data_IF_784038108534
#
_entry.id   IF_784038108534
#
_cell.length_a   1.000
_cell.length_b   1.000
_cell.length_c   1.000
_cell.angle_alpha   90.00
_cell.angle_beta   90.00
_cell.angle_gamma   90.00
#
_symmetry.space_group_name_H-M   'P 1'
#
loop_
_entity.id
_entity.type
_entity.pdbx_description
1 polymer ?
#
# COMPACT_ATOMS: atom_id res chain seq x y z
N UNK A 1 3.44 20.07 27.86
CA UNK A 1 4.63 19.40 27.41
C UNK A 1 4.58 17.52 27.71
N UNK A 2 4.14 17.30 26.37
CA UNK A 2 4.63 16.08 27.09
C UNK A 2 5.95 15.10 26.40
N UNK A 3 6.27 14.40 27.27
CA UNK A 3 7.72 13.71 27.56
C UNK A 3 7.42 12.45 25.99
N UNK A 4 8.06 13.18 25.24
CA UNK A 4 8.38 12.62 23.62
C UNK A 4 9.12 11.28 24.24
N UNK A 5 8.87 10.16 24.86
CA UNK A 5 9.16 8.59 24.72
C UNK A 5 10.07 8.28 23.46
N UNK A 6 11.25 8.94 23.06
CA UNK A 6 11.96 8.18 21.77
C UNK A 6 11.50 6.90 21.42
N UNK A 7 10.77 6.77 20.64
CA UNK A 7 10.87 4.98 20.49
C UNK A 7 12.72 4.70 20.25
N UNK A 8 12.98 3.80 20.85
CA UNK A 8 14.20 2.82 20.06
C UNK A 8 14.22 3.10 18.75
N UNK A 9 15.30 3.09 18.27
CA UNK A 9 15.47 3.29 16.90
C UNK A 9 15.40 1.71 16.36
N UNK A 10 15.12 1.05 15.09
CA UNK A 10 14.83 0.01 14.92
C UNK A 10 15.95 -0.29 14.26
N UNK A 11 16.40 -1.73 14.62
CA UNK A 11 17.85 -1.98 14.47
C UNK A 11 18.26 -3.04 13.55
N UNK A 12 17.01 -3.40 12.70
CA UNK A 12 16.94 -4.08 11.54
C UNK A 12 18.24 -3.29 10.21
N UNK A 13 19.10 -4.17 9.92
CA UNK A 13 19.74 -2.89 8.73
C UNK A 13 18.47 -3.16 7.33
N UNK A 14 19.05 -1.93 6.77
CA UNK A 14 18.30 -1.55 5.40
C UNK A 14 18.48 -2.62 4.02
N UNK A 15 19.59 -3.57 4.08
CA UNK A 15 19.87 -4.90 3.42
C UNK A 15 18.52 -5.56 3.59
N UNK A 16 18.20 -5.72 5.34
CA UNK A 16 17.63 -7.16 5.35
C UNK A 16 16.31 -6.66 5.26
N UNK A 17 15.67 -5.47 5.41
CA UNK A 17 14.14 -4.78 5.59
C UNK A 17 13.99 -4.90 3.91
N UNK A 18 14.90 -4.35 2.68
CA UNK A 18 14.69 -4.80 1.07
C UNK A 18 14.22 -6.18 1.18
N UNK A 19 15.31 -7.50 1.43
CA UNK A 19 15.61 -8.33 0.95
C UNK A 19 14.42 -9.51 1.88
N UNK A 20 13.91 -8.95 2.58
CA UNK A 20 12.35 -9.63 3.50
C UNK A 20 11.37 -8.76 3.77
N UNK A 21 11.47 -7.55 3.18
CA UNK A 21 9.61 -7.02 2.97
C UNK A 21 8.91 -7.68 1.93
N UNK A 22 7.68 -8.06 2.40
CA UNK A 22 7.00 -8.79 1.40
C UNK A 22 5.38 -8.92 1.42
N UNK A 23 4.64 -8.64 0.81
CA UNK A 23 3.17 -8.89 0.82
C UNK A 23 2.69 -9.82 1.98
N UNK A 24 2.36 -8.83 3.73
CA UNK A 24 1.71 -9.98 4.78
C UNK A 24 0.18 -9.29 4.64
N UNK A 25 -0.57 -10.60 4.79
CA UNK A 25 -2.09 -10.72 4.36
C UNK A 25 -2.88 -10.81 5.43
N UNK A 26 -2.05 -11.44 6.84
CA UNK A 26 -2.56 -12.03 7.75
C UNK A 26 -2.03 -10.89 9.06
N UNK A 27 -2.75 -10.63 9.84
CA UNK A 27 -2.50 -9.88 10.78
C UNK A 27 -2.90 -10.47 12.02
N UNK A 28 -2.50 -9.90 13.13
CA UNK A 28 -2.92 -10.04 14.64
C UNK A 28 -3.82 -9.45 14.78
N UNK A 29 -4.30 -9.09 15.65
CA UNK A 29 -5.83 -8.04 16.22
C UNK A 29 -5.31 -6.92 17.22
N UNK A 30 -3.70 -7.37 17.83
CA UNK A 30 -2.68 -6.40 18.54
C UNK A 30 -2.99 -4.95 18.05
N UNK A 31 -3.18 -3.92 18.54
CA UNK A 31 -3.64 -2.46 18.08
C UNK A 31 -1.83 -2.17 17.85
N UNK A 32 -1.68 -1.28 17.05
CA UNK A 32 -0.02 -0.59 16.31
C UNK A 32 -0.51 0.88 17.72
N UNK A 33 0.75 0.46 18.06
CA UNK A 33 0.76 2.28 18.98
C UNK A 33 0.95 3.46 18.11
N UNK A 34 0.69 4.44 18.39
CA UNK A 34 0.39 5.40 17.83
C UNK A 34 2.12 6.23 17.22
N UNK A 35 2.68 6.14 18.28
CA UNK A 35 4.15 6.32 17.79
C UNK A 35 5.13 5.65 16.65
N UNK A 36 4.43 4.31 16.21
CA UNK A 36 4.81 3.19 15.39
C UNK A 36 4.69 3.49 14.32
N UNK A 37 2.97 4.25 14.22
CA UNK A 37 2.59 4.59 12.71
C UNK A 37 3.00 6.06 12.60
N UNK A 38 3.33 7.08 13.50
CA UNK A 38 3.88 8.19 12.62
C UNK A 38 5.28 8.13 12.74
N UNK A 39 6.04 6.89 13.17
CA UNK A 39 7.40 7.01 12.75
C UNK A 39 7.37 5.96 11.16
N UNK A 40 6.70 5.57 10.73
CA UNK A 40 6.23 4.80 9.69
C UNK A 40 5.87 5.95 7.94
N UNK A 41 4.71 6.96 8.90
CA UNK A 41 4.55 8.36 8.20
C UNK A 41 5.55 9.59 7.84
N UNK A 42 6.75 9.24 9.07
CA UNK A 42 7.62 10.05 8.93
C UNK A 42 8.56 9.34 7.66
N UNK A 43 8.92 8.18 7.95
CA UNK A 43 9.61 7.75 7.01
C UNK A 43 9.16 7.82 5.35
N UNK A 44 7.99 7.65 5.23
CA UNK A 44 7.48 8.17 3.83
C UNK A 44 7.50 9.63 3.43
N UNK A 45 7.62 10.32 4.41
CA UNK A 45 8.18 11.73 3.96
C UNK A 45 9.55 12.10 3.59
N UNK A 46 10.52 11.05 4.15
CA UNK A 46 11.87 10.92 3.73
C UNK A 46 12.25 10.22 2.39
N UNK A 47 10.83 10.76 1.25
CA UNK A 47 10.88 10.14 -0.02
C UNK A 47 11.41 11.09 -0.90
N UNK A 48 12.04 10.99 -2.08
CA UNK A 48 12.10 11.70 -3.44
C UNK A 48 11.34 12.29 -3.31
N UNK A 49 11.17 13.55 -4.05
CA UNK A 49 9.76 14.06 -5.16
C UNK A 49 10.06 15.46 -5.95
N UNK A 50 9.09 15.51 -6.90
CA UNK A 50 10.15 16.27 -8.12
C UNK A 50 9.58 17.90 -7.47
N UNK A 51 10.84 17.99 -8.06
CA UNK A 51 11.27 19.68 -7.47
C UNK A 51 11.08 19.85 -6.08
N UNK A 52 11.31 18.65 -5.21
CA UNK A 52 11.45 19.02 -3.53
C UNK A 52 9.91 19.29 -3.28
N UNK A 53 8.31 19.25 -4.05
CA UNK A 53 7.10 19.37 -3.88
C UNK A 53 6.42 19.29 -2.69
N UNK A 54 7.04 17.69 -2.48
CA UNK A 54 5.95 16.88 -1.34
C UNK A 54 4.76 17.00 -1.24
N UNK A 55 4.02 16.98 -2.12
CA UNK A 55 2.49 16.79 -2.24
C UNK A 55 2.15 15.53 -2.10
N UNK A 56 2.15 14.80 -1.44
CA UNK A 56 1.82 14.03 -0.77
C UNK A 56 0.76 14.30 0.67
N UNK A 57 -0.18 13.22 0.87
CA UNK A 57 -0.74 13.00 2.24
C UNK A 57 -1.00 11.57 2.46
N UNK A 58 -1.10 11.51 3.95
CA UNK A 58 -1.39 10.58 4.03
C UNK A 58 -2.53 10.21 5.38
N UNK A 59 -3.71 9.73 5.06
CA UNK A 59 -4.94 9.11 5.95
C UNK A 59 -4.49 8.03 6.56
N UNK A 60 -3.82 8.27 7.86
CA UNK A 60 -3.91 6.84 8.64
C UNK A 60 -5.47 6.68 9.36
N UNK A 61 -6.21 5.51 9.23
CA UNK A 61 -7.37 5.11 9.55
C UNK A 61 -7.00 3.76 10.50
N UNK A 62 -7.14 3.91 11.71
CA UNK A 62 -7.10 3.27 12.97
C UNK A 62 -8.77 2.91 13.34
N UNK A 63 -9.66 3.81 13.17
CA UNK A 63 -10.99 3.29 14.02
C UNK A 63 -11.64 1.96 12.98
N UNK A 64 -12.47 1.44 13.85
CA UNK A 64 -12.94 0.11 13.62
C UNK A 64 -13.76 0.07 12.25
N UNK A 65 -15.07 1.12 12.52
CA UNK A 65 -15.87 1.68 11.42
C UNK A 65 -15.24 1.70 10.13
N UNK A 66 -14.54 2.86 10.17
CA UNK A 66 -14.14 3.35 8.85
C UNK A 66 -13.36 1.98 8.02
N UNK A 67 -12.31 1.29 8.81
CA UNK A 67 -11.71 0.00 8.38
C UNK A 67 -12.50 -0.60 7.68
N UNK A 68 -13.91 -0.94 8.12
CA UNK A 68 -15.00 -1.62 7.95
C UNK A 68 -15.22 -0.85 6.29
N UNK A 69 -15.74 0.15 6.43
CA UNK A 69 -16.31 0.58 5.05
C UNK A 69 -15.11 1.07 3.87
N UNK A 70 -14.24 1.00 4.01
CA UNK A 70 -12.80 0.83 2.87
C UNK A 70 -12.90 -0.44 2.82
N UNK A 71 -12.82 -1.67 3.76
CA UNK A 71 -12.74 -3.12 3.44
C UNK A 71 -13.81 -2.84 2.55
N UNK A 72 -14.87 -3.16 2.85
CA UNK A 72 -16.04 -3.41 1.33
C UNK A 72 -16.03 -2.63 0.40
N UNK A 73 -15.85 -1.72 0.15
CA UNK A 73 -15.63 -0.72 -0.84
C UNK A 73 -14.35 -1.66 -1.88
N UNK A 74 -13.17 -1.99 -0.77
CA UNK A 74 -11.74 -2.54 -1.70
C UNK A 74 -12.73 -4.20 -2.07
N UNK A 75 -13.87 -5.00 -1.08
CA UNK A 75 -13.97 -6.13 -0.98
C UNK A 75 -14.94 -6.32 -2.57
N UNK A 76 -15.86 -5.27 -2.82
CA UNK A 76 -16.96 -5.24 -4.34
C UNK A 76 -15.50 -5.61 -5.20
N UNK A 77 -15.34 -4.42 -5.36
CA UNK A 77 -14.09 -4.27 -6.49
C UNK A 77 -13.13 -5.40 -6.56
N UNK A 78 -12.29 -5.86 -5.17
CA UNK A 78 -11.28 -7.12 -5.58
C UNK A 78 -12.55 -8.47 -6.03
N UNK A 79 -13.56 -8.85 -5.30
CA UNK A 79 -14.45 -9.49 -6.18
C UNK A 79 -14.45 -9.71 -7.98
N UNK A 80 -14.86 -8.60 -8.08
CA UNK A 80 -14.95 -7.92 -9.57
C UNK A 80 -14.04 -8.15 -10.80
N UNK A 81 -13.12 -7.62 -9.81
CA UNK A 81 -11.78 -7.79 -10.57
C UNK A 81 -10.90 -9.52 -10.38
N UNK A 82 -10.45 -9.96 -8.86
CA UNK A 82 -9.64 -10.57 -8.95
C UNK A 82 -10.34 -12.33 -8.73
N UNK A 83 -11.68 -12.13 -8.39
CA UNK A 83 -12.30 -13.31 -8.30
C UNK A 83 -13.15 -13.75 -9.96
N UNK A 84 -13.96 -12.32 -10.18
CA UNK A 84 -15.00 -12.91 -11.58
C UNK A 84 -14.59 -12.79 -12.80
N UNK A 85 -13.07 -11.96 -12.32
CA UNK A 85 -12.55 -11.49 -13.69
C UNK A 85 -10.84 -12.49 -14.21
N UNK A 86 -9.93 -12.07 -13.39
CA UNK A 86 -8.79 -12.90 -13.36
C UNK A 86 -9.20 -14.12 -13.26
N UNK A 87 -9.30 -14.65 -11.35
CA UNK A 87 -9.15 -16.13 -11.28
C UNK A 87 -10.15 -17.16 -12.27
N UNK A 88 -10.99 -16.23 -13.06
CA UNK A 88 -12.45 -16.80 -13.90
C UNK A 88 -11.81 -17.55 -15.63
N UNK A 89 -10.69 -16.57 -15.88
CA UNK A 89 -10.08 -17.19 -17.15
C UNK A 89 -9.58 -18.69 -16.61
N UNK A 90 -9.49 -19.28 -17.81
CA UNK A 90 -9.41 -20.60 -18.00
C UNK A 90 -7.95 -21.06 -18.54
N UNK A 91 -7.34 -20.22 -18.80
CA UNK A 91 -6.13 -19.78 -19.41
C UNK A 91 -4.79 -18.96 -18.46
N UNK A 92 -5.81 -18.90 -17.28
CA UNK A 92 -4.42 -18.12 -16.35
C UNK A 92 -3.16 -18.84 -15.89
N UNK A 93 -2.16 -18.32 -15.77
CA UNK A 93 -0.92 -18.77 -15.80
C UNK A 93 -0.65 -19.82 -14.19
N UNK A 94 -0.17 -21.15 -14.25
CA UNK A 94 -0.07 -21.16 -12.89
C UNK A 94 0.43 -19.98 -11.49
N UNK A 95 1.47 -19.71 -11.78
CA UNK A 95 1.96 -18.63 -10.88
C UNK A 95 1.40 -17.44 -10.53
N UNK A 96 0.68 -16.72 -11.25
CA UNK A 96 -0.54 -16.00 -11.52
C UNK A 96 -1.76 -16.24 -10.42
N UNK A 97 -2.22 -17.36 -10.93
CA UNK A 97 -3.44 -17.73 -10.12
C UNK A 97 -3.24 -18.06 -9.13
N UNK A 98 -2.24 -18.73 -8.40
CA UNK A 98 -1.45 -19.11 -7.25
C UNK A 98 -1.54 -17.53 -6.37
N UNK A 99 -0.46 -16.35 -7.19
CA UNK A 99 -0.75 -15.04 -6.23
C UNK A 99 -2.09 -14.55 -6.11
N UNK A 100 -2.92 -14.14 -7.02
CA UNK A 100 -4.24 -13.87 -6.86
C UNK A 100 -5.03 -14.60 -5.70
N UNK A 101 -5.15 -15.77 -5.86
CA UNK A 101 -5.44 -16.77 -4.71
C UNK A 101 -4.89 -16.28 -3.42
N UNK A 102 -3.61 -16.12 -3.31
CA UNK A 102 -3.63 -15.36 -2.02
C UNK A 102 -4.16 -13.89 -1.88
N UNK A 103 -4.13 -13.14 -2.97
CA UNK A 103 -4.42 -12.03 -2.56
C UNK A 103 -6.74 -11.62 -2.21
N UNK A 104 -6.60 -12.85 -2.73
CA UNK A 104 -8.16 -13.06 -2.24
C UNK A 104 -8.68 -12.88 -0.52
N UNK A 105 -7.56 -13.71 0.23
CA UNK A 105 -7.53 -13.25 1.05
C UNK A 105 -7.31 -11.85 1.85
N UNK A 106 -6.83 -10.86 0.91
CA UNK A 106 -7.05 -9.38 1.64
C UNK A 106 -8.50 -8.85 0.81
N UNK A 107 -9.05 -9.15 -0.08
CA UNK A 107 -10.44 -8.88 -0.23
C UNK A 107 -11.24 -9.26 0.43
N UNK A 108 -11.13 -10.49 1.04
CA UNK A 108 -12.61 -10.47 2.36
C UNK A 108 -12.23 -10.28 3.58
N UNK A 109 -10.80 -10.27 4.27
CA UNK A 109 -10.25 -10.01 5.61
C UNK A 109 -9.73 -8.76 5.57
N UNK A 110 -9.86 -7.57 4.66
CA UNK A 110 -8.63 -6.15 5.28
C UNK A 110 -9.40 -5.64 6.41
N UNK A 111 -10.56 -5.76 6.82
CA UNK A 111 -10.82 -5.02 8.33
C UNK A 111 -10.39 -5.77 8.96
N UNK A 112 -9.84 -7.00 8.96
CA UNK A 112 -8.81 -7.43 10.06
C UNK A 112 -7.17 -7.03 10.34
N UNK A 113 -6.52 -6.02 9.38
CA UNK A 113 -5.87 -4.98 9.13
C UNK A 113 -6.10 -4.04 10.81
N UNK A 114 -4.87 -3.47 11.91
CA UNK A 114 -5.78 -2.96 13.08
C UNK A 114 -5.86 -1.35 12.58
N UNK A 115 -4.47 -1.29 11.21
CA UNK A 115 -4.81 0.12 10.71
C UNK A 115 -4.77 0.00 8.91
N UNK A 116 -4.92 1.00 8.31
CA UNK A 116 -4.50 1.09 7.09
C UNK A 116 -4.15 2.73 6.54
N UNK A 117 -2.81 2.71 5.92
CA UNK A 117 -2.83 3.88 5.58
C UNK A 117 -3.28 3.82 4.38
N UNK A 118 -3.55 5.33 4.04
CA UNK A 118 -3.61 5.56 2.49
C UNK A 118 -3.01 6.90 1.89
N UNK A 119 -2.24 6.49 0.96
CA UNK A 119 -1.91 7.64 0.07
C UNK A 119 -2.26 8.40 -0.43
N UNK A 120 -2.14 9.47 -0.30
CA UNK A 120 -2.96 10.40 -0.86
C UNK A 120 -1.87 11.68 -2.14
N UNK A 121 -2.58 11.67 -3.06
CA UNK A 121 -1.94 12.91 -4.12
C UNK A 121 -2.70 14.13 -4.73
N UNK A 122 -2.45 15.16 -5.08
CA UNK A 122 -3.58 16.01 -5.66
C UNK A 122 -3.98 15.67 -6.80
N UNK A 123 -5.34 15.70 -7.32
CA UNK A 123 -6.38 14.97 -7.94
C UNK A 123 -5.77 15.47 -9.34
N UNK A 124 -5.35 16.77 -9.36
CA UNK A 124 -5.00 17.56 -10.59
C UNK A 124 -3.14 18.35 -10.59
N UNK A 125 -2.44 18.22 -11.38
CA UNK A 125 -1.68 19.15 -11.56
C UNK A 125 -1.72 20.49 -11.02
N UNK A 126 -0.47 21.25 -10.92
CA UNK A 126 -1.24 22.64 -10.78
C UNK A 126 -1.61 23.70 -11.80
N UNK A 127 -1.30 22.88 -12.96
CA UNK A 127 -2.06 23.81 -14.76
C UNK A 127 -3.07 22.78 -15.06
N UNK A 128 -3.91 22.33 -13.94
CA UNK A 128 -5.00 21.56 -14.02
C UNK A 128 -5.17 20.31 -15.45
N UNK A 129 -3.40 20.10 -15.58
CA UNK A 129 -3.65 18.51 -16.30
C UNK A 129 -3.90 17.05 -15.40
N UNK A 130 -3.97 16.27 -15.96
CA UNK A 130 -3.99 15.00 -15.38
C UNK A 130 -3.28 14.71 -14.23
N UNK A 131 -3.26 13.87 -13.34
CA UNK A 131 -2.71 13.76 -12.47
C UNK A 131 -0.92 12.94 -13.44
N UNK A 132 -0.11 13.84 -13.11
CA UNK A 132 1.42 13.66 -14.05
C UNK A 132 2.12 12.05 -13.64
N UNK A 133 2.69 11.72 -14.39
CA UNK A 133 3.95 10.74 -13.91
C UNK A 133 4.83 10.86 -12.86
N UNK A 134 4.91 12.36 -12.77
CA UNK A 134 6.04 12.72 -11.51
C UNK A 134 4.99 12.87 -10.31
N UNK A 135 3.65 12.68 -10.43
CA UNK A 135 2.82 12.72 -9.06
C UNK A 135 3.10 11.01 -8.54
N UNK A 136 2.87 10.11 -9.79
CA UNK A 136 3.42 8.61 -9.02
C UNK A 136 4.53 8.51 -8.57
N UNK A 137 5.79 9.04 -9.85
CA UNK A 137 7.02 8.83 -9.17
C UNK A 137 7.24 9.66 -7.99
N UNK A 138 6.47 10.58 -7.16
CA UNK A 138 6.77 10.87 -6.06
C UNK A 138 6.23 10.07 -4.93
N UNK A 139 4.64 9.94 -4.86
CA UNK A 139 4.17 8.96 -3.99
C UNK A 139 4.78 7.36 -4.01
N UNK A 140 4.64 6.85 -4.94
CA UNK A 140 5.01 5.10 -4.54
C UNK A 140 6.44 4.90 -4.18
N UNK A 141 7.47 6.17 -4.10
CA UNK A 141 8.87 5.89 -2.94
C UNK A 141 8.57 6.26 -1.75
N UNK A 142 7.37 7.07 -1.80
CA UNK A 142 6.67 7.01 -0.24
C UNK A 142 6.00 5.89 0.44
N UNK A 143 5.38 5.39 -0.40
CA UNK A 143 4.71 3.96 0.05
C UNK A 143 5.83 3.21 0.05
N UNK A 144 6.94 2.57 -0.65
CA UNK A 144 8.15 1.94 -0.18
C UNK A 144 8.69 1.94 0.76
N UNK A 145 9.19 3.44 1.57
CA UNK A 145 9.20 4.07 2.78
C UNK A 145 8.83 3.52 3.50
N UNK A 146 7.02 3.44 3.49
CA UNK A 146 6.49 2.92 4.50
C UNK A 146 6.40 1.65 4.84
N UNK A 147 6.54 0.21 3.41
CA UNK A 147 6.95 -0.76 3.95
C UNK A 147 8.00 -1.07 4.47
N UNK A 148 9.27 -0.36 4.25
CA UNK A 148 10.67 -0.57 5.09
C UNK A 148 10.53 -0.17 6.22
N UNK A 149 9.83 0.80 6.69
CA UNK A 149 10.20 1.31 7.81
C UNK A 149 9.01 0.36 8.70
N UNK A 150 8.19 0.06 8.33
CA UNK A 150 6.86 -0.85 8.56
C UNK A 150 7.48 -2.28 9.28
N UNK A 151 8.41 -2.71 8.36
CA UNK A 151 9.55 -4.11 8.66
C UNK A 151 10.15 -3.80 9.54
N UNK A 152 10.77 -2.63 9.53
CA UNK A 152 12.17 -2.53 10.59
C UNK A 152 11.36 -2.62 11.88
N UNK A 153 10.26 -2.21 12.07
CA UNK A 153 9.20 -2.36 13.56
C UNK A 153 8.66 -3.42 13.77
N UNK A 154 8.81 -4.70 12.66
CA UNK A 154 8.21 -5.80 13.08
C UNK A 154 6.48 -6.14 12.70
N UNK A 155 6.69 -4.80 11.33
CA UNK A 155 4.91 -4.48 11.18
C UNK A 155 4.90 -5.42 9.68
N UNK A 156 4.38 -5.82 9.45
CA UNK A 156 3.50 -6.55 8.06
C UNK A 156 2.39 -5.72 7.24
N UNK A 157 3.02 -4.98 6.05
CA UNK A 157 1.96 -4.35 5.48
C UNK A 157 1.90 -4.92 3.73
N UNK A 158 1.11 -4.48 2.81
CA UNK A 158 0.49 -5.01 1.61
C UNK A 158 0.34 -3.25 1.01
N UNK A 159 0.97 -3.39 -0.24
CA UNK A 159 0.14 -2.28 -1.52
C UNK A 159 -0.76 -2.89 -1.83
N UNK A 160 -1.81 -2.41 -2.19
CA UNK A 160 -3.37 -2.18 -3.28
C UNK A 160 -3.50 -0.85 -3.78
N UNK A 161 -3.47 -1.28 -5.04
CA UNK A 161 -3.68 -0.40 -5.75
C UNK A 161 -5.61 -0.15 -6.78
N UNK A 162 -6.31 -1.59 -6.29
CA UNK A 162 -7.60 -1.57 -6.62
C UNK A 162 -8.06 -0.84 -5.58
N UNK A 163 -9.31 -0.69 -6.04
CA UNK A 163 -10.43 0.25 -5.42
C UNK A 163 -9.67 1.80 -4.98
N UNK A 164 -8.75 2.07 -5.63
CA UNK A 164 -8.03 3.68 -5.38
C UNK A 164 -8.81 4.35 -6.84
N UNK A 165 -8.75 5.66 -6.85
CA UNK A 165 -9.60 6.53 -7.77
C UNK A 165 -8.74 5.93 -9.58
N UNK A 166 -7.36 5.26 -9.34
CA UNK A 166 -6.64 4.85 -11.09
C UNK A 166 -7.10 3.52 -10.46
N UNK A 167 -8.09 2.81 -9.96
CA UNK A 167 -8.11 1.25 -10.08
C UNK A 167 -9.20 0.82 -11.51
N UNK A 168 -8.76 0.55 -12.71
CA UNK A 168 -9.94 -0.29 -13.75
C UNK A 168 -11.18 -0.66 -13.25
N UNK A 169 -11.58 -0.76 -11.99
CA UNK A 169 -12.91 -1.32 -11.68
C UNK A 169 -13.20 -0.10 -9.95
N UNK A 170 -14.38 0.24 -10.27
CA UNK A 170 -14.90 0.84 -9.19
C UNK A 170 -15.76 0.27 -8.59
N UNK A 171 -16.17 0.50 -7.21
CA UNK A 171 -17.66 0.03 -6.53
C UNK A 171 -18.50 1.09 -7.02
N UNK A 172 -19.99 0.04 -6.93
CA UNK A 172 -21.13 0.26 -7.65
C UNK A 172 -22.20 0.57 -6.31
N UNK A 173 -21.85 -0.23 -5.83
CA UNK A 173 -22.93 -0.38 -4.40
C UNK A 173 -22.45 -0.22 -3.49
N UNK A 174 -20.97 0.20 -2.58
CA UNK A 174 -20.36 0.84 -2.00
C UNK A 174 -19.66 2.13 -2.10
N UNK A 175 -19.35 3.46 -1.03
CA UNK A 175 -19.25 4.52 -1.08
C UNK A 175 -17.49 4.25 -2.03
N UNK A 176 -16.85 5.11 -2.89
CA UNK A 176 -15.70 5.33 -3.34
C UNK A 176 -14.51 5.42 -1.96
N UNK A 177 -13.15 5.42 -1.47
CA UNK A 177 -12.45 5.53 -0.92
C UNK A 177 -12.54 7.65 -0.72
N UNK A 178 -12.78 8.35 -1.49
CA UNK A 178 -12.94 9.66 -1.20
C UNK A 178 -14.05 10.00 -0.77
N UNK A 179 -15.15 9.32 -0.87
CA UNK A 179 -16.32 9.39 -0.12
C UNK A 179 -16.14 9.21 1.81
N UNK A 180 -15.66 7.47 1.55
CA UNK A 180 -15.44 7.03 2.84
C UNK A 180 -14.68 8.06 4.06
N UNK A 181 -13.53 8.85 2.84
CA UNK A 181 -12.54 9.25 4.22
C UNK A 181 -12.44 10.78 4.04
N UNK A 182 -14.12 11.28 3.52
CA UNK A 182 -14.06 12.67 2.82
C UNK A 182 -13.17 13.85 2.24
N UNK A 183 -12.29 13.28 1.08
CA UNK A 183 -11.28 13.89 0.74
C UNK A 183 -12.18 15.46 -0.22
N UNK A 184 -11.55 15.71 0.17
CA UNK A 184 -11.51 17.23 -0.98
C UNK A 184 -11.25 17.29 -2.25
N UNK A 185 -12.05 17.66 -3.31
CA UNK A 185 -11.80 17.29 -4.73
C UNK A 185 -10.75 17.05 -5.30
N UNK A 186 -9.84 17.96 -4.96
CA UNK A 186 -8.14 18.06 -5.19
C UNK A 186 -7.53 16.89 -4.92
N UNK A 187 -7.80 16.16 -3.89
CA UNK A 187 -7.36 15.13 -3.65
C UNK A 187 -7.44 13.71 -3.92
N UNK A 188 -6.53 12.69 -3.98
CA UNK A 188 -7.32 10.99 -4.95
C UNK A 188 -6.47 10.39 -3.93
N UNK A 189 -6.45 9.71 -4.22
CA UNK A 189 -6.19 8.03 -3.40
C UNK A 189 -5.15 7.48 -4.45
N UNK A 190 -3.90 7.26 -4.39
CA UNK A 190 -2.99 6.27 -4.77
C UNK A 190 -2.92 4.74 -4.41
N UNK A 191 -2.77 4.31 -2.74
CA UNK A 191 -2.56 3.01 -2.51
C UNK A 191 -3.58 2.79 -1.28
N UNK A 192 -4.21 1.71 -1.19
CA UNK A 192 -4.44 0.97 0.51
C UNK A 192 -3.27 0.77 0.80
N UNK A 193 -2.96 0.73 1.89
CA UNK A 193 -1.72 0.11 2.38
C UNK A 193 -2.52 -0.43 4.35
N UNK A 194 -2.99 -2.14 3.91
CA UNK A 194 -3.43 -2.08 5.37
C UNK A 194 -1.45 -2.86 6.16
N UNK A 195 -1.63 -1.93 7.44
CA UNK A 195 -0.58 -2.66 8.21
C UNK A 195 -0.77 -2.96 9.98
N UNK A 196 0.07 -4.27 10.15
CA UNK A 196 -0.29 -4.97 11.84
C UNK A 196 0.90 -5.66 11.95
N UNK A 197 0.83 -6.49 12.50
CA UNK A 197 1.36 -7.51 13.47
C UNK A 197 1.45 -8.58 12.50
N UNK A 198 2.07 -9.29 11.77
CA UNK A 198 2.00 -10.33 10.79
C UNK A 198 2.04 -11.44 11.38
N UNK A 199 0.88 -12.75 11.09
CA UNK A 199 0.54 -13.94 11.44
C UNK A 199 1.83 -15.40 10.71
N UNK A 200 2.34 -14.28 9.81
CA UNK A 200 3.41 -15.02 9.71
C UNK A 200 5.01 -15.05 9.12
N UNK A 201 5.73 -15.74 8.92
CA UNK A 201 7.52 -15.28 8.93
C UNK A 201 7.75 -14.29 7.76
N UNK A 202 9.10 -14.15 8.27
CA UNK A 202 9.28 -13.11 7.06
C UNK A 202 10.35 -14.41 6.50
N UNK A 203 10.63 -13.83 5.28
CA UNK A 203 11.33 -14.60 4.29
C UNK A 203 11.72 -13.80 2.59
N UNK A 204 12.72 -13.78 1.89
CA UNK A 204 12.75 -13.44 1.14
C UNK A 204 12.08 -13.78 0.15
N UNK A 205 11.34 -12.64 -0.93
CA UNK A 205 10.39 -13.21 -1.10
C UNK A 205 10.92 -13.33 -2.94
N UNK A 206 10.08 -14.54 -3.62
CA UNK A 206 10.87 -14.96 -5.05
C UNK A 206 10.34 -13.66 -5.93
N UNK A 207 11.48 -13.63 -6.67
CA UNK A 207 12.17 -12.68 -7.75
C UNK A 207 12.90 -13.21 -9.38
N UNK A 208 12.48 -13.18 -10.24
CA UNK A 208 13.15 -13.63 -11.22
C UNK A 208 15.11 -12.99 -11.45
N UNK A 209 15.87 -13.96 -11.59
CA UNK A 209 17.32 -13.33 -11.80
C UNK A 209 17.00 -11.95 -12.00
N UNK A 210 17.65 -11.07 -11.82
CA UNK A 210 17.70 -9.87 -12.04
C UNK A 210 18.30 -9.39 -13.45
N UNK A 211 18.89 -10.81 -13.97
CA UNK A 211 20.06 -10.49 -14.87
C UNK A 211 18.80 -10.02 -15.93
N UNK A 212 17.84 -10.61 -16.04
CA UNK A 212 16.83 -10.98 -16.91
C UNK A 212 16.46 -9.82 -17.33
N UNK A 213 16.43 -8.79 -15.94
CA UNK A 213 15.59 -7.24 -16.08
C UNK A 213 16.76 -5.95 -16.92
N UNK A 214 18.14 -6.46 -16.60
CA UNK A 214 19.50 -5.71 -17.02
C UNK A 214 20.11 -5.70 -18.19
N UNK A 215 19.57 -5.17 -18.48
CA UNK A 215 20.91 -4.34 -20.07
C UNK A 215 21.87 -2.96 -19.55
N UNK A 216 23.23 -3.56 -20.04
CA UNK A 216 24.27 -2.83 -19.85
C UNK A 216 24.56 -1.83 -21.10
N UNK A 217 24.56 -0.55 -20.57
CA UNK A 217 24.90 0.72 -21.24
C UNK A 217 23.77 0.89 -22.72
N UNK A 218 23.31 -0.26 -23.20
CA UNK A 218 21.82 0.46 -23.93
C UNK A 218 20.97 -0.76 -23.96
N UNK A 219 19.68 -1.03 -24.56
CA UNK A 219 18.72 -2.25 -24.31
C UNK A 219 19.86 -3.05 -25.42
N UNK A 220 19.28 -4.48 -24.90
CA UNK A 220 19.69 -5.41 -25.68
C UNK A 220 18.52 -6.72 -25.92
N UNK A 221 17.88 -6.58 -27.37
CA UNK A 221 16.84 -7.63 -27.42
C UNK A 221 17.03 -8.88 -26.95
#
# INVERSE_FOLDING_TARGET
MGCNKKMDDPTLSVHEAIFTARSMRHFKPDPIPREKLEYVVEAATMAPSAGNMQSWSFVVVTDDEQRGRIAEAYREVGRAYIRDSVLADPDIPEDRERVYTKAMHNVEHLDEAPAIIIPCLPSRAPDNADVSSGSFSTIYPACQNIILAARALGLGTVLITLATEYSPVKPQSADSLSEILDLPEEVTTAAIIPIGYPKGNWGRPWRKPWQESTHWDRWKA
#
